data_IF_022592717603
#
_entry.id   IF_022592717603
#
_cell.length_a   1.000
_cell.length_b   1.000
_cell.length_c   1.000
_cell.angle_alpha   90.00
_cell.angle_beta   90.00
_cell.angle_gamma   90.00
#
_symmetry.space_group_name_H-M   'P 1'
#
loop_
_entity.id
_entity.type
_entity.pdbx_description
1 polymer ?
#
# COMPACT_ATOMS: atom_id res chain seq x y z
N UNK A 1 -52.53 20.77 -22.59
CA UNK A 1 -52.94 19.52 -22.01
C UNK A 1 -51.62 18.72 -21.46
N UNK A 2 -51.02 19.00 -20.93
CA UNK A 2 -51.33 18.72 -19.56
C UNK A 2 -51.65 17.42 -18.96
N UNK A 3 -50.53 16.33 -19.24
CA UNK A 3 -50.51 15.01 -17.79
C UNK A 3 -49.22 14.66 -18.04
N UNK A 4 -48.41 15.07 -17.13
CA UNK A 4 -48.06 14.18 -15.46
C UNK A 4 -47.40 13.27 -16.06
N UNK A 5 -45.81 13.36 -15.81
CA UNK A 5 -45.11 11.97 -15.18
C UNK A 5 -45.08 12.21 -13.81
N UNK A 6 -46.02 11.25 -12.92
CA UNK A 6 -45.84 10.60 -11.74
C UNK A 6 -45.19 9.68 -11.64
N UNK A 7 -43.96 10.08 -10.57
CA UNK A 7 -43.16 9.63 -9.92
C UNK A 7 -43.39 7.68 -9.77
N UNK A 8 -41.99 7.49 -9.99
CA UNK A 8 -41.59 6.21 -9.11
C UNK A 8 -39.97 6.18 -8.27
N UNK A 9 -40.21 6.63 -7.27
CA UNK A 9 -39.64 7.07 -5.90
C UNK A 9 -39.50 5.50 -5.65
N UNK A 10 -38.79 4.85 -6.06
CA UNK A 10 -38.09 3.41 -5.36
C UNK A 10 -37.82 3.60 -4.12
N UNK A 11 -38.55 3.31 -2.83
CA UNK A 11 -38.48 2.80 -1.81
C UNK A 11 -37.34 1.76 -1.91
N UNK A 12 -36.13 1.94 -1.02
CA UNK A 12 -35.11 1.40 -0.58
C UNK A 12 -34.55 2.11 1.07
N UNK A 13 -35.80 1.84 1.74
CA UNK A 13 -35.84 1.73 3.23
C UNK A 13 -36.18 0.19 3.61
N UNK A 14 -34.52 -0.03 3.74
CA UNK A 14 -34.10 -1.32 4.68
C UNK A 14 -32.79 -0.96 5.67
N UNK A 15 -33.54 -0.29 6.46
CA UNK A 15 -32.72 0.38 7.79
C UNK A 15 -31.36 -0.86 8.15
N UNK A 16 -30.19 -0.24 7.74
CA UNK A 16 -29.15 -0.80 8.41
C UNK A 16 -29.36 -0.55 10.39
N UNK A 17 -29.91 -1.47 10.70
CA UNK A 17 -29.59 -1.64 12.12
C UNK A 17 -28.89 -1.00 12.71
N UNK A 18 -28.92 0.29 12.74
CA UNK A 18 -27.59 1.21 13.77
C UNK A 18 -28.30 0.78 15.13
N UNK A 19 -27.11 -0.33 15.42
CA UNK A 19 -27.16 -0.31 17.15
C UNK A 19 -26.83 1.09 17.40
N UNK A 20 -27.60 2.22 17.80
CA UNK A 20 -27.09 2.94 18.71
C UNK A 20 -26.36 2.77 19.72
N UNK A 21 -25.07 2.91 19.86
CA UNK A 21 -24.51 2.92 21.24
C UNK A 21 -24.94 3.79 22.20
N UNK A 22 -25.91 2.89 22.71
CA UNK A 22 -26.39 4.22 23.95
C UNK A 22 -25.72 4.01 25.44
N UNK A 23 -24.32 4.14 25.10
CA UNK A 23 -23.55 4.92 25.68
C UNK A 23 -23.41 6.38 26.31
N UNK A 24 -23.62 6.53 27.17
CA UNK A 24 -23.89 8.37 27.66
C UNK A 24 -22.13 8.78 27.98
N UNK A 25 -22.07 8.64 26.39
CA UNK A 25 -20.41 9.69 26.25
C UNK A 25 -20.33 11.22 26.41
N UNK A 26 -20.18 11.25 28.24
CA UNK A 26 -20.11 12.86 28.34
C UNK A 26 -18.93 12.76 29.39
N UNK A 27 -18.14 13.81 29.55
CA UNK A 27 -16.81 13.51 30.37
C UNK A 27 -17.06 12.81 31.84
N UNK A 28 -16.76 11.57 31.95
CA UNK A 28 -16.50 10.70 32.79
C UNK A 28 -16.31 11.26 34.10
N UNK A 29 -16.51 11.45 35.31
CA UNK A 29 -15.61 12.19 36.23
C UNK A 29 -14.87 11.61 36.86
N UNK A 30 -14.93 10.27 36.30
CA UNK A 30 -13.69 9.44 36.54
C UNK A 30 -11.87 9.99 36.06
N UNK A 31 -11.08 9.59 36.77
CA UNK A 31 -9.50 9.64 36.30
C UNK A 31 -9.23 9.40 35.09
N UNK A 32 -8.97 10.10 33.75
CA UNK A 32 -8.39 9.47 32.71
C UNK A 32 -7.57 8.56 33.27
N UNK A 33 -8.00 6.92 32.78
CA UNK A 33 -7.23 5.90 32.39
C UNK A 33 -5.43 6.47 32.24
N UNK A 34 -4.58 5.69 33.39
CA UNK A 34 -3.38 6.17 33.36
C UNK A 34 -2.56 5.68 31.96
N UNK A 35 -2.21 5.85 31.40
CA UNK A 35 -1.72 6.07 30.13
C UNK A 35 -0.82 4.59 29.98
N UNK A 36 0.22 4.37 31.27
CA UNK A 36 0.56 3.20 31.13
C UNK A 36 -0.44 1.54 31.10
N UNK A 37 -1.74 2.02 31.75
CA UNK A 37 -2.91 0.82 31.27
C UNK A 37 -3.25 0.74 29.62
N UNK A 38 -3.52 1.94 29.30
CA UNK A 38 -3.37 2.45 27.62
C UNK A 38 -2.43 1.33 26.86
N UNK A 39 -0.88 1.91 27.40
CA UNK A 39 0.11 1.36 26.51
C UNK A 39 0.35 -0.29 26.54
N UNK A 40 -0.11 -0.46 27.79
CA UNK A 40 -0.10 -2.02 28.02
C UNK A 40 -1.21 -2.65 27.53
N UNK A 41 -2.30 -2.05 26.85
CA UNK A 41 -3.37 -2.65 26.07
C UNK A 41 -2.65 -2.44 24.59
N UNK A 42 -2.14 -1.44 24.29
CA UNK A 42 -1.89 -1.46 22.85
C UNK A 42 -0.43 -2.93 22.74
N UNK A 43 0.42 -2.98 23.71
CA UNK A 43 1.15 -3.90 23.47
C UNK A 43 0.54 -4.96 23.45
N UNK A 44 -0.12 -5.55 24.04
CA UNK A 44 -1.15 -6.73 24.23
C UNK A 44 -1.91 -6.94 22.92
N UNK A 45 -2.07 -5.86 22.31
CA UNK A 45 -2.65 -6.13 20.93
C UNK A 45 -1.86 -6.42 19.64
N UNK A 46 -0.71 -5.51 20.03
CA UNK A 46 0.26 -6.36 19.33
C UNK A 46 1.11 -7.40 18.93
N UNK A 47 0.93 -7.82 20.30
CA UNK A 47 0.89 -9.54 20.55
C UNK A 47 -0.01 -10.35 19.89
N UNK A 48 -1.33 -9.89 19.95
CA UNK A 48 -2.30 -10.82 19.74
C UNK A 48 -2.41 -11.28 18.63
N UNK A 49 -2.65 -12.74 18.03
CA UNK A 49 -2.35 -13.21 16.98
C UNK A 49 -3.65 -14.04 16.39
N UNK A 50 -4.76 -13.93 17.02
CA UNK A 50 -5.91 -14.50 17.24
C UNK A 50 -6.82 -13.13 16.50
N UNK A 51 -7.27 -12.85 15.30
CA UNK A 51 -7.92 -12.04 15.15
C UNK A 51 -8.98 -11.44 15.72
N UNK A 52 -9.79 -12.53 16.05
CA UNK A 52 -11.01 -12.31 16.60
C UNK A 52 -10.81 -11.32 18.27
N UNK A 53 -9.49 -12.04 18.69
CA UNK A 53 -9.81 -11.64 19.64
C UNK A 53 -8.52 -10.41 19.92
N UNK A 54 -7.77 -9.94 18.86
CA UNK A 54 -6.75 -9.13 18.54
C UNK A 54 -8.49 -7.41 18.16
N UNK A 55 -9.23 -7.61 17.44
CA UNK A 55 -10.42 -6.74 17.33
C UNK A 55 -10.85 -6.55 18.28
N UNK A 56 -11.28 -7.38 19.31
CA UNK A 56 -12.12 -7.24 20.85
C UNK A 56 -11.32 -6.28 21.55
N UNK A 57 -10.18 -6.43 21.58
CA UNK A 57 -8.86 -5.38 22.21
C UNK A 57 -8.87 -4.01 21.46
N UNK A 58 -8.77 -3.94 20.28
CA UNK A 58 -8.68 -3.18 19.72
C UNK A 58 -10.19 -2.21 19.91
N UNK A 59 -11.07 -2.81 19.72
CA UNK A 59 -12.34 -1.95 20.46
C UNK A 59 -12.63 -1.42 21.93
N UNK A 60 -12.20 -2.45 22.73
CA UNK A 60 -11.76 -2.27 24.07
C UNK A 60 -10.79 -0.49 24.24
N UNK A 61 -9.48 -0.56 23.90
CA UNK A 61 -8.55 0.39 23.57
C UNK A 61 -9.42 1.59 22.82
N UNK A 62 -10.00 1.60 21.99
CA UNK A 62 -10.75 2.71 21.09
C UNK A 62 -11.59 3.34 22.10
N UNK A 63 -12.70 3.10 22.93
CA UNK A 63 -13.33 2.91 23.33
C UNK A 63 -12.26 3.47 25.14
N UNK A 64 -11.39 3.48 25.29
CA UNK A 64 -10.73 4.26 26.39
C UNK A 64 -9.78 5.44 25.93
N UNK A 65 -9.62 5.46 24.78
CA UNK A 65 -9.03 6.89 24.20
C UNK A 65 -10.39 8.02 23.92
N UNK A 66 -11.50 7.01 23.33
CA UNK A 66 -12.25 8.70 23.36
C UNK A 66 -12.99 8.74 24.75
N UNK A 67 -12.95 8.01 25.43
CA UNK A 67 -13.52 8.23 26.79
C UNK A 67 -12.63 9.45 27.42
N UNK A 68 -10.93 9.35 27.21
CA UNK A 68 -10.14 10.90 26.85
C UNK A 68 -10.46 11.96 27.10
N UNK A 69 -11.36 11.82 25.83
CA UNK A 69 -11.18 13.06 25.08
C UNK A 69 -10.14 14.03 24.03
N UNK A 70 -8.85 12.80 24.19
CA UNK A 70 -7.67 13.24 23.44
C UNK A 70 -7.77 13.03 22.07
N UNK A 71 -8.97 12.74 21.44
CA UNK A 71 -9.28 12.60 19.88
C UNK A 71 -10.73 13.33 20.22
N UNK A 72 -11.03 14.00 18.86
CA UNK A 72 -12.37 14.22 18.78
C UNK A 72 -12.70 14.15 17.21
N UNK A 73 -13.71 13.11 17.13
CA UNK A 73 -14.25 12.48 15.59
C UNK A 73 -14.79 13.80 14.86
N UNK A 74 -14.85 13.90 13.48
CA UNK A 74 -15.47 14.89 13.28
C UNK A 74 -16.11 14.48 12.06
N UNK A 75 -15.81 13.33 11.21
CA UNK A 75 -17.00 12.88 10.13
C UNK A 75 -15.75 11.23 9.76
N UNK A 76 -16.50 10.86 8.80
CA UNK A 76 -15.98 9.89 8.25
C UNK A 76 -15.70 10.70 6.92
N UNK A 77 -14.69 10.30 6.83
CA UNK A 77 -14.17 10.20 5.03
C UNK A 77 -14.43 9.68 3.92
N UNK A 78 -15.23 9.90 2.84
CA UNK A 78 -15.55 9.24 1.94
C UNK A 78 -14.73 9.62 0.54
N UNK A 79 -14.09 8.75 -0.23
CA UNK A 79 -13.68 9.14 -1.59
C UNK A 79 -14.75 9.04 -2.54
N UNK A 80 -14.93 9.97 -3.57
CA UNK A 80 -15.90 10.23 -4.06
C UNK A 80 -15.01 10.31 -5.77
N UNK A 81 -15.55 9.52 -6.53
CA UNK A 81 -15.00 9.22 -8.16
C UNK A 81 -15.81 9.57 -9.24
N UNK A 82 -15.70 9.68 -10.06
CA UNK A 82 -16.22 9.46 -11.95
C UNK A 82 -15.80 8.51 -12.22
N UNK A 83 -16.79 7.19 -12.53
CA UNK A 83 -15.82 6.56 -13.78
C UNK A 83 -17.35 6.56 -14.87
N UNK A 84 -16.06 6.10 -16.22
CA UNK A 84 -17.11 5.54 -17.17
C UNK A 84 -17.51 4.18 -16.94
N UNK A 85 -19.09 4.09 -17.61
CA UNK A 85 -19.61 3.09 -17.32
C UNK A 85 -19.33 1.29 -18.62
N UNK A 86 -17.90 2.11 -19.36
CA UNK A 86 -17.27 0.94 -20.13
C UNK A 86 -15.97 0.38 -19.68
N UNK A 87 -15.79 1.18 -18.27
CA UNK A 87 -14.35 1.13 -17.57
C UNK A 87 -14.55 0.32 -16.39
N UNK A 88 -13.79 -1.04 -16.66
CA UNK A 88 -13.82 -2.11 -15.34
C UNK A 88 -12.75 -2.45 -15.01
N UNK A 89 -12.76 -3.55 -13.90
CA UNK A 89 -11.84 -3.85 -12.96
C UNK A 89 -10.55 -2.66 -12.60
N UNK A 90 -11.47 -1.50 -12.24
CA UNK A 90 -10.93 -0.58 -11.28
C UNK A 90 -11.27 -0.78 -9.88
N UNK A 91 -10.44 -1.09 -8.95
CA UNK A 91 -11.00 -1.55 -7.54
C UNK A 91 -9.88 -0.95 -6.57
N UNK A 92 -10.30 -0.83 -5.06
CA UNK A 92 -9.42 0.01 -3.89
C UNK A 92 -9.37 -0.88 -2.72
N UNK A 93 -8.54 -0.94 -2.02
CA UNK A 93 -8.39 -1.48 -0.90
C UNK A 93 -8.73 -0.38 0.66
N UNK A 94 -8.69 -0.76 1.44
CA UNK A 94 -9.47 -0.18 2.51
C UNK A 94 -8.41 1.07 3.13
N UNK A 95 -7.37 0.76 2.55
CA UNK A 95 -5.81 1.62 2.20
C UNK A 95 -6.61 2.96 1.41
N UNK A 96 -7.51 2.89 0.55
CA UNK A 96 -7.61 3.64 -0.87
C UNK A 96 -6.87 3.96 -1.86
N UNK A 97 -6.24 2.44 -1.78
CA UNK A 97 -5.11 2.50 -3.11
C UNK A 97 -5.69 1.91 -4.19
N UNK A 98 -5.58 2.45 -5.15
CA UNK A 98 -6.33 2.57 -6.08
C UNK A 98 -5.69 1.68 -7.06
N UNK A 99 -6.28 0.25 -7.88
CA UNK A 99 -5.51 -0.57 -9.12
C UNK A 99 -6.15 -0.33 -10.05
N UNK A 100 -5.22 0.41 -10.84
CA UNK A 100 -5.45 0.78 -12.46
C UNK A 100 -5.11 -0.24 -13.25
N UNK A 101 -3.96 -1.01 -13.01
CA UNK A 101 -3.18 -2.00 -13.85
C UNK A 101 -3.70 -2.34 -15.04
N UNK A 102 -4.95 -3.38 -14.13
CA UNK A 102 -5.85 -3.93 -14.65
C UNK A 102 -7.27 -3.87 -15.25
N UNK A 103 -7.82 -2.83 -15.08
CA UNK A 103 -8.47 -1.95 -15.66
C UNK A 103 -8.75 -2.77 -17.38
N UNK A 104 -9.97 -2.69 -17.66
CA UNK A 104 -10.57 -3.16 -19.24
C UNK A 104 -11.47 -1.54 -19.81
N UNK A 105 -10.85 -1.32 -20.79
CA UNK A 105 -12.04 -0.44 -21.73
C UNK A 105 -11.90 -0.50 -22.99
N UNK A 106 -13.04 -0.19 -24.05
CA UNK A 106 -13.05 -0.53 -25.21
C UNK A 106 -11.68 -0.10 -26.34
N UNK A 107 -10.95 0.92 -25.26
CA UNK A 107 -9.67 1.02 -26.83
C UNK A 107 -8.47 0.49 -26.08
N UNK A 108 -8.24 -0.16 -25.20
CA UNK A 108 -7.46 -0.61 -24.54
C UNK A 108 -6.33 0.63 -24.15
N UNK A 109 -7.31 1.58 -23.60
CA UNK A 109 -6.57 3.31 -22.99
C UNK A 109 -7.21 3.46 -21.66
N UNK A 110 -6.54 3.95 -20.80
CA UNK A 110 -7.04 4.57 -19.52
C UNK A 110 -6.68 5.94 -19.08
N UNK A 111 -7.38 6.83 -19.58
CA UNK A 111 -7.52 8.27 -19.01
C UNK A 111 -7.89 8.60 -17.61
N UNK A 112 -6.87 8.67 -16.47
CA UNK A 112 -6.98 9.24 -15.47
C UNK A 112 -6.79 10.56 -14.99
N UNK A 113 -6.67 11.14 -14.00
CA UNK A 113 -6.90 12.58 -13.06
C UNK A 113 -6.52 12.17 -11.49
N UNK A 114 -5.17 12.53 -11.30
CA UNK A 114 -4.53 12.77 -10.11
C UNK A 114 -4.50 14.32 -9.09
N UNK A 115 -4.69 13.96 -8.01
CA UNK A 115 -4.99 15.92 -7.09
C UNK A 115 -3.94 16.64 -7.84
N UNK A 116 -2.62 16.24 -7.98
CA UNK A 116 -1.18 17.17 -7.84
C UNK A 116 -0.14 15.97 -8.65
N UNK A 117 1.14 16.66 -8.32
CA UNK A 117 2.35 16.34 -8.81
C UNK A 117 2.54 15.49 -7.55
N UNK A 118 2.81 14.12 -8.42
CA UNK A 118 3.53 13.48 -7.14
C UNK A 118 5.27 13.62 -6.54
N UNK A 119 5.03 13.89 -5.43
CA UNK A 119 6.02 14.45 -4.37
C UNK A 119 7.41 13.45 -4.55
N UNK A 120 7.13 12.10 -4.54
CA UNK A 120 8.46 11.18 -4.67
C UNK A 120 7.59 9.98 -5.19
N UNK A 121 8.44 8.90 -6.45
CA UNK A 121 7.77 7.82 -7.20
C UNK A 121 8.86 6.66 -6.29
N UNK A 122 9.96 7.46 -5.62
CA UNK A 122 10.56 5.73 -4.66
C UNK A 122 9.56 5.42 -3.90
N UNK A 123 9.17 3.77 -3.82
CA UNK A 123 8.27 3.47 -2.95
C UNK A 123 8.54 3.33 -1.67
N UNK A 124 9.75 3.45 -0.90
CA UNK A 124 10.25 3.83 0.35
C UNK A 124 10.18 5.33 0.84
N UNK A 125 9.96 6.34 -0.04
CA UNK A 125 10.09 7.45 0.29
C UNK A 125 8.32 7.91 0.19
N UNK A 126 7.87 7.56 -0.43
CA UNK A 126 6.34 7.86 -0.51
C UNK A 126 5.45 7.57 0.56
N UNK A 127 4.45 8.81 0.95
CA UNK A 127 3.82 8.73 2.12
C UNK A 127 2.32 9.15 2.02
N UNK A 128 2.27 9.14 0.71
CA UNK A 128 0.95 9.96 -0.10
C UNK A 128 -0.31 8.67 -0.54
N UNK A 129 -1.67 8.97 -0.70
CA UNK A 129 -2.25 7.70 -1.33
C UNK A 129 -1.80 7.48 -2.83
N UNK A 130 -1.96 8.60 -3.63
CA UNK A 130 -1.81 8.90 -4.78
C UNK A 130 -0.67 8.51 -5.23
N UNK A 131 0.65 8.98 -3.99
CA UNK A 131 2.10 8.36 -4.58
C UNK A 131 1.66 6.44 -4.58
N UNK A 132 1.28 6.01 -3.52
CA UNK A 132 0.83 5.12 -3.02
C UNK A 132 0.15 4.33 -4.94
N UNK A 133 -0.98 4.85 -4.99
CA UNK A 133 -0.84 4.59 -6.63
C UNK A 133 -0.13 4.33 -7.75
N UNK A 134 0.86 4.95 -7.84
CA UNK A 134 1.69 5.20 -8.33
C UNK A 134 2.61 3.88 -8.38
N UNK A 135 2.95 4.05 -7.16
CA UNK A 135 3.89 3.20 -6.87
C UNK A 135 3.34 1.37 -7.03
N UNK A 136 2.43 0.97 -7.05
CA UNK A 136 1.56 0.02 -7.24
C UNK A 136 1.62 -0.28 -8.90
N UNK A 137 1.14 0.66 -9.69
CA UNK A 137 2.15 0.45 -11.80
C UNK A 137 3.36 0.43 -11.73
N UNK A 138 4.01 1.25 -11.08
CA UNK A 138 5.39 0.59 -11.51
C UNK A 138 6.52 -0.20 -10.42
N UNK A 139 6.11 -1.15 -9.42
CA UNK A 139 6.39 -1.91 -8.47
C UNK A 139 5.51 -2.78 -8.41
N UNK A 140 6.19 -3.95 -7.57
CA UNK A 140 5.52 -5.03 -7.18
C UNK A 140 5.94 -5.51 -5.60
N UNK A 141 4.91 -6.00 -4.75
CA UNK A 141 5.39 -6.31 -3.18
C UNK A 141 5.53 -8.14 -3.56
N UNK A 142 6.24 -8.41 -2.70
CA UNK A 142 6.12 -10.13 -2.14
C UNK A 142 4.52 -10.33 -2.03
N UNK A 143 3.80 -9.88 -1.99
CA UNK A 143 2.30 -9.82 -1.85
C UNK A 143 1.65 -8.76 -2.44
N UNK A 144 0.52 -8.68 -2.83
CA UNK A 144 -0.38 -7.86 -3.03
C UNK A 144 -1.93 -7.91 -3.06
N UNK A 145 -2.89 -7.08 -3.10
CA UNK A 145 -4.33 -7.26 -2.21
C UNK A 145 -5.44 -7.30 -3.92
N UNK A 146 -5.66 -8.39 -3.82
CA UNK A 146 -6.57 -8.89 -5.34
C UNK A 146 -8.06 -7.61 -4.97
N UNK A 147 -9.10 -7.98 -5.87
CA UNK A 147 -10.49 -7.39 -6.35
C UNK A 147 -11.40 -7.10 -4.93
N UNK A 148 -11.22 -8.48 -4.15
CA UNK A 148 -11.76 -8.19 -3.31
C UNK A 148 -11.21 -8.28 -1.67
N UNK A 149 -10.38 -7.45 -1.64
CA UNK A 149 -9.74 -6.99 -0.81
C UNK A 149 -8.73 -8.45 -0.32
N UNK A 150 -8.39 -9.09 -0.51
CA UNK A 150 -7.77 -10.41 0.22
C UNK A 150 -6.01 -10.63 -0.60
N UNK A 151 -5.26 -11.00 0.66
CA UNK A 151 -3.91 -10.99 0.55
C UNK A 151 -3.92 -12.21 -0.40
N UNK A 152 -2.83 -11.69 -1.73
CA UNK A 152 -2.48 -12.50 -2.65
C UNK A 152 -0.79 -12.66 -2.84
N UNK A 153 0.21 -13.84 -3.09
CA UNK A 153 0.99 -13.85 -3.42
C UNK A 153 1.75 -13.01 -4.99
N UNK A 154 2.63 -12.02 -5.13
CA UNK A 154 2.86 -11.43 -6.12
C UNK A 154 4.14 -11.72 -6.44
N UNK A 155 5.11 -11.07 -6.07
CA UNK A 155 6.63 -12.00 -6.13
C UNK A 155 7.15 -12.54 -5.42
N UNK A 156 6.60 -13.54 -4.34
CA UNK A 156 6.70 -14.48 -3.83
C UNK A 156 5.61 -15.77 -4.43
N UNK A 157 6.18 -16.75 -4.42
CA UNK A 157 5.70 -17.92 -5.01
C UNK A 157 4.37 -18.55 -3.68
N UNK A 158 5.27 -18.43 -2.53
CA UNK A 158 4.52 -19.23 -1.79
C UNK A 158 5.39 -18.71 -0.23
N UNK A 159 4.70 -18.90 1.22
CA UNK A 159 5.71 -18.49 1.94
C UNK A 159 5.19 -20.09 3.32
N UNK A 160 6.33 -19.96 4.31
CA UNK A 160 5.77 -20.38 5.75
C UNK A 160 6.20 -19.61 6.77
N UNK A 161 5.70 -20.18 7.60
CA UNK A 161 6.02 -18.89 8.77
C UNK A 161 6.10 -20.13 9.93
N UNK A 162 7.00 -20.25 10.73
CA UNK A 162 7.66 -21.15 11.72
C UNK A 162 6.25 -20.94 13.54
N UNK A 163 5.88 -21.79 13.76
CA UNK A 163 5.07 -22.60 14.70
C UNK A 163 4.84 -21.53 15.67
N UNK A 164 5.78 -20.54 16.16
CA UNK A 164 5.83 -19.45 17.08
C UNK A 164 5.89 -18.23 16.15
N UNK A 165 5.18 -18.21 14.95
CA UNK A 165 4.89 -17.01 14.43
C UNK A 165 6.05 -15.93 13.98
N UNK A 166 7.11 -16.35 14.43
CA UNK A 166 8.62 -15.44 14.38
C UNK A 166 9.34 -15.09 13.11
N UNK A 167 9.19 -15.97 12.64
CA UNK A 167 9.71 -16.49 10.97
C UNK A 167 8.85 -16.61 10.12
N UNK A 168 9.08 -15.81 9.11
CA UNK A 168 8.79 -16.04 7.66
C UNK A 168 9.88 -16.26 6.70
N UNK A 169 9.51 -17.43 5.80
CA UNK A 169 10.20 -17.77 4.65
C UNK A 169 9.46 -18.27 3.51
N UNK A 170 10.09 -17.22 2.66
CA UNK A 170 8.94 -16.55 1.09
C UNK A 170 10.31 -17.21 0.07
N UNK A 171 9.45 -18.20 -1.15
CA UNK A 171 9.85 -18.52 -2.14
C UNK A 171 9.56 -18.13 -3.32
N UNK A 172 10.17 -16.96 -4.03
CA UNK A 172 10.35 -16.12 -4.69
C UNK A 172 10.10 -17.23 -6.31
N UNK A 173 9.05 -16.35 -6.93
CA UNK A 173 8.66 -16.85 -8.31
C UNK A 173 9.61 -17.37 -9.38
N UNK A 174 10.34 -18.22 -10.17
CA UNK A 174 10.75 -18.54 -10.94
C UNK A 174 10.91 -17.54 -12.18
N UNK A 175 12.19 -16.67 -12.50
CA UNK A 175 12.33 -16.07 -13.74
C UNK A 175 11.64 -14.19 -13.70
N UNK A 176 11.66 -13.76 -12.23
CA UNK A 176 11.19 -12.62 -12.12
C UNK A 176 12.48 -11.45 -12.10
N UNK A 177 11.90 -10.31 -13.36
CA UNK A 177 12.58 -8.98 -13.80
C UNK A 177 12.17 -7.76 -13.68
N UNK A 178 12.89 -7.31 -13.87
CA UNK A 178 13.06 -5.61 -13.76
C UNK A 178 12.48 -5.29 -14.93
N UNK A 179 12.05 -4.22 -15.51
CA UNK A 179 11.58 -3.63 -16.51
C UNK A 179 12.68 -3.49 -17.72
N UNK A 180 13.98 -3.41 -17.23
CA UNK A 180 14.91 -3.24 -17.88
C UNK A 180 15.43 -5.16 -18.75
N UNK A 181 14.72 -5.78 -17.73
CA UNK A 181 15.18 -7.30 -18.47
C UNK A 181 16.11 -7.85 -17.18
N UNK A 182 17.11 -7.33 -16.52
CA UNK A 182 17.86 -7.70 -15.59
C UNK A 182 16.97 -8.37 -14.18
N UNK A 183 17.22 -9.63 -13.43
CA UNK A 183 16.89 -10.20 -12.63
C UNK A 183 16.40 -9.97 -11.68
N UNK A 184 15.39 -10.45 -10.98
CA UNK A 184 14.91 -9.64 -9.65
C UNK A 184 14.85 -11.09 -8.70
N UNK A 185 15.30 -10.80 -7.65
CA UNK A 185 15.38 -11.44 -7.02
C UNK A 185 15.61 -11.76 -5.34
N UNK A 186 15.51 -12.48 -4.13
CA UNK A 186 15.77 -12.25 -2.97
C UNK A 186 16.31 -10.88 -2.59
N UNK A 187 17.62 -11.17 -2.98
CA UNK A 187 18.36 -9.96 -2.48
C UNK A 187 17.69 -8.47 -2.60
N UNK A 188 17.24 -8.81 -3.80
CA UNK A 188 16.30 -6.88 -4.20
C UNK A 188 15.47 -6.43 -2.98
N UNK A 189 14.62 -7.64 -2.45
CA UNK A 189 13.91 -7.72 -1.49
C UNK A 189 15.02 -7.31 0.05
N UNK A 190 15.77 -8.12 0.00
CA UNK A 190 17.21 -7.29 1.23
C UNK A 190 17.65 -6.18 1.11
N UNK A 191 17.92 -5.72 0.07
CA UNK A 191 18.43 -4.37 -0.20
C UNK A 191 17.36 -3.63 0.34
N UNK A 192 16.17 -3.74 -0.43
CA UNK A 192 14.93 -2.51 -0.25
C UNK A 192 14.47 -2.61 0.99
N UNK A 193 14.40 -3.64 1.79
CA UNK A 193 13.79 -3.33 3.55
C UNK A 193 15.11 -2.80 4.44
N UNK A 194 16.50 -3.41 4.23
CA UNK A 194 17.55 -2.68 5.13
C UNK A 194 17.45 -1.35 4.52
N UNK A 195 17.10 -0.76 3.40
CA UNK A 195 17.48 0.76 3.02
C UNK A 195 16.00 1.29 3.39
N UNK A 196 15.05 1.20 3.69
CA UNK A 196 12.94 1.39 4.38
C UNK A 196 14.14 1.60 5.14
N UNK A 197 14.40 0.98 6.52
CA UNK A 197 14.94 0.81 8.03
C UNK A 197 16.62 1.92 8.10
N UNK A 198 17.24 2.32 7.09
CA UNK A 198 18.20 2.72 7.03
C UNK A 198 18.05 4.36 7.56
N UNK A 199 18.53 4.93 8.54
CA UNK A 199 18.25 6.81 8.50
C UNK A 199 18.42 7.22 7.46
N UNK A 200 19.68 7.13 6.91
CA UNK A 200 20.11 8.38 5.91
C UNK A 200 18.89 8.29 4.61
N UNK A 201 18.49 6.79 4.25
CA UNK A 201 16.94 6.70 3.48
C UNK A 201 15.79 7.72 3.89
N UNK A 202 15.95 8.29 5.26
CA UNK A 202 14.43 8.86 5.51
C UNK A 202 13.42 8.20 5.63
N UNK A 203 13.05 7.71 5.13
CA UNK A 203 12.14 7.20 5.18
C UNK A 203 10.97 7.50 6.13
N UNK A 204 9.40 7.93 5.33
CA UNK A 204 8.43 8.45 6.77
C UNK A 204 7.90 7.41 7.39
N UNK A 205 7.70 6.04 6.40
CA UNK A 205 7.48 4.58 7.22
C UNK A 205 8.46 3.65 7.91
N UNK A 206 9.70 3.86 7.74
CA UNK A 206 10.62 3.57 8.20
C UNK A 206 10.12 2.45 9.77
N UNK A 207 9.48 3.23 10.83
CA UNK A 207 8.89 3.10 12.21
C UNK A 207 8.23 1.74 11.61
N UNK A 208 7.83 1.56 10.51
CA UNK A 208 7.23 -0.43 10.47
C UNK A 208 8.13 -1.11 10.43
N UNK A 209 9.76 -0.87 10.11
CA UNK A 209 10.65 -2.07 10.55
C UNK A 209 10.64 -2.35 11.98
N UNK A 210 10.28 -1.97 13.02
CA UNK A 210 10.29 -1.90 14.50
C UNK A 210 9.71 -3.32 14.58
N UNK A 211 9.21 -4.06 13.83
CA UNK A 211 8.86 -5.34 13.59
C UNK A 211 9.54 -6.54 13.46
N UNK A 212 10.44 -6.15 12.91
CA UNK A 212 11.33 -7.00 12.54
C UNK A 212 13.12 -7.29 14.33
N UNK A 213 13.31 -8.50 14.15
CA UNK A 213 14.36 -8.50 14.52
C UNK A 213 15.37 -7.85 13.92
N UNK A 214 16.81 -7.37 14.87
CA UNK A 214 17.93 -6.33 14.51
C UNK A 214 19.34 -7.13 14.94
N UNK A 215 20.12 -7.67 13.98
CA UNK A 215 21.39 -8.38 13.74
C UNK A 215 22.33 -7.30 15.14
N UNK A 216 23.31 -7.49 15.57
CA UNK A 216 24.72 -6.70 15.99
C UNK A 216 24.80 -5.94 15.59
N UNK A 217 24.69 -5.66 14.59
CA UNK A 217 25.44 -4.40 13.71
C UNK A 217 24.18 -2.95 13.43
N UNK A 218 22.98 -3.58 13.95
CA UNK A 218 21.75 -2.57 13.27
C UNK A 218 21.17 -3.00 12.06
N UNK A 219 21.49 -3.91 11.68
CA UNK A 219 20.31 -4.07 10.42
C UNK A 219 19.18 -5.07 10.91
N UNK A 220 18.22 -5.29 9.95
CA UNK A 220 17.01 -5.91 9.97
C UNK A 220 17.69 -7.46 10.18
N UNK A 221 17.53 -8.38 10.38
CA UNK A 221 17.51 -9.93 10.75
C UNK A 221 16.73 -10.68 9.69
N UNK A 222 17.03 -9.98 8.32
CA UNK A 222 16.48 -10.55 7.27
C UNK A 222 17.61 -11.20 6.44
N UNK A 223 17.34 -12.81 5.60
CA UNK A 223 18.21 -12.85 4.44
C UNK A 223 17.59 -13.22 3.19
N UNK A 224 18.63 -13.40 2.29
CA UNK A 224 18.34 -14.07 1.18
C UNK A 224 19.55 -15.31 0.88
N UNK A 225 18.84 -16.36 0.42
CA UNK A 225 19.89 -17.55 -0.15
C UNK A 225 20.51 -16.97 -1.04
N UNK A 226 22.07 -17.97 -0.80
CA UNK A 226 22.77 -17.55 -2.28
C UNK A 226 22.58 -17.59 -3.49
N UNK A 227 21.18 -18.40 -3.97
CA UNK A 227 20.81 -18.77 -5.19
C UNK A 227 19.65 -17.36 -5.21
N UNK A 228 19.20 -16.73 -4.63
CA UNK A 228 18.03 -15.69 -4.72
C UNK A 228 17.12 -16.14 -4.79
N UNK A 229 16.82 -17.05 -4.65
CA UNK A 229 15.20 -17.99 -4.48
C UNK A 229 14.45 -17.84 -3.48
N UNK A 230 14.92 -18.03 -2.10
CA UNK A 230 14.13 -17.80 -0.67
C UNK A 230 14.42 -16.29 0.23
N UNK A 231 13.86 -15.74 0.57
CA UNK A 231 13.81 -14.80 1.35
C UNK A 231 13.30 -14.90 2.88
N UNK A 232 14.26 -14.71 3.99
CA UNK A 232 13.58 -14.78 5.34
C UNK A 232 13.37 -13.89 5.90
N UNK A 233 12.49 -13.67 6.71
CA UNK A 233 12.23 -12.53 7.86
C UNK A 233 12.30 -12.80 9.08
N UNK A 234 13.19 -12.33 10.21
CA UNK A 234 12.97 -12.90 11.32
C UNK A 234 12.41 -11.62 12.11
N UNK A 235 10.92 -11.69 12.58
CA UNK A 235 10.43 -10.78 13.70
C UNK A 235 11.15 -11.03 15.34
N UNK A 236 10.72 -9.65 15.91
CA UNK A 236 10.91 -9.57 17.30
C UNK A 236 9.88 -10.05 18.26
N UNK A 237 8.81 -10.04 17.73
CA UNK A 237 7.01 -10.74 18.21
C UNK A 237 6.34 -11.36 17.06
N UNK A 238 5.78 -11.98 17.46
CA UNK A 238 4.53 -12.25 16.53
C UNK A 238 3.73 -11.66 15.84
N UNK A 239 3.62 -10.92 14.62
CA UNK A 239 3.22 -10.25 13.81
C UNK A 239 2.20 -10.34 13.20
N UNK A 240 0.57 -10.25 13.63
CA UNK A 240 -0.80 -10.49 12.61
C UNK A 240 -0.84 -9.64 11.66
N UNK A 241 -0.14 -9.10 11.09
CA UNK A 241 -0.20 -8.26 10.41
C UNK A 241 0.56 -8.02 8.91
N UNK A 242 1.78 -8.47 9.05
CA UNK A 242 2.83 -8.75 8.45
C UNK A 242 3.06 -9.07 7.87
N UNK A 243 1.75 -10.24 6.97
CA UNK A 243 2.25 -10.08 5.42
C UNK A 243 1.06 -8.92 4.49
N UNK A 244 0.60 -8.17 5.66
CA UNK A 244 -0.20 -7.38 5.50
C UNK A 244 1.39 -6.08 4.97
N UNK A 245 2.26 -5.38 5.73
CA UNK A 245 3.63 -5.13 5.27
C UNK A 245 4.23 -5.61 3.95
N UNK A 246 4.17 -7.05 3.91
CA UNK A 246 4.66 -7.42 2.27
C UNK A 246 3.40 -7.00 1.31
N UNK A 247 2.23 -6.48 1.42
CA UNK A 247 2.02 -5.84 0.17
C UNK A 247 1.44 -4.13 0.40
N UNK A 248 2.09 -3.58 1.21
CA UNK A 248 2.43 -2.33 1.83
C UNK A 248 3.24 -1.83 0.59
N UNK A 249 3.43 -0.46 -0.06
CA UNK A 249 4.15 -0.07 -0.82
C UNK A 249 5.52 0.21 -0.51
N UNK A 250 5.57 0.90 0.87
CA UNK A 250 6.95 1.33 1.33
C UNK A 250 8.02 -0.15 1.23
N UNK A 251 7.33 -1.15 1.59
CA UNK A 251 8.48 -2.78 1.53
C UNK A 251 8.22 -3.34 -0.37
N UNK A 252 8.09 -2.37 -1.03
CA UNK A 252 8.27 -2.99 -2.61
C UNK A 252 9.66 -2.87 -2.62
N UNK A 253 10.25 -4.00 -3.56
CA UNK A 253 11.80 -3.83 -3.99
C UNK A 253 11.66 -2.73 -5.22
N UNK A 254 13.52 -2.24 -4.84
CA UNK A 254 14.15 -1.31 -5.79
C UNK A 254 15.42 -2.19 -6.22
N UNK A 255 15.64 -1.91 -7.77
CA UNK A 255 16.62 -2.18 -8.12
C UNK A 255 18.04 -1.46 -7.45
N UNK A 256 18.55 -2.13 -6.46
CA UNK A 256 19.99 -1.71 -6.28
C UNK A 256 20.65 -0.77 -6.98
N UNK A 257 20.99 -1.42 -8.15
CA UNK A 257 22.07 -0.90 -8.72
C UNK A 257 21.11 0.42 -9.17
N UNK A 258 20.10 0.68 -9.86
CA UNK A 258 19.54 2.20 -10.77
C UNK A 258 19.41 3.08 -9.41
N UNK A 259 19.35 2.56 -8.25
CA UNK A 259 19.02 2.90 -6.81
C UNK A 259 20.95 4.37 -6.76
N UNK A 260 21.59 3.19 -6.57
CA UNK A 260 23.13 3.69 -6.08
C UNK A 260 23.81 4.67 -7.55
N UNK A 261 23.72 3.76 -8.34
CA UNK A 261 24.14 4.74 -9.53
C UNK A 261 23.35 6.61 -10.13
N UNK A 262 22.33 6.47 -9.94
CA UNK A 262 21.63 8.19 -9.75
C UNK A 262 22.39 8.89 -9.36
N UNK A 263 22.79 10.11 -9.83
CA UNK A 263 23.56 11.56 -9.80
C UNK A 263 22.84 11.77 -8.60
N UNK A 264 23.50 12.01 -7.16
CA UNK A 264 23.03 12.44 -6.15
C UNK A 264 22.77 11.92 -5.15
N UNK A 265 22.44 10.40 -5.59
CA UNK A 265 21.81 9.87 -4.75
C UNK A 265 22.39 9.61 -2.71
N UNK A 266 23.66 10.07 -2.50
CA UNK A 266 24.18 10.07 -1.21
C UNK A 266 23.37 11.32 -0.60
N UNK A 267 22.65 12.52 -1.31
CA UNK A 267 22.24 13.22 -0.68
C UNK A 267 20.39 13.63 -0.34
N UNK A 268 20.21 12.53 -2.09
CA UNK A 268 18.81 12.38 -2.18
C UNK A 268 18.52 11.16 -2.94
N UNK A 269 18.26 10.38 -1.61
CA UNK A 269 18.15 8.78 -2.03
C UNK A 269 16.55 8.64 -3.30
N UNK A 270 16.09 9.11 -3.40
CA UNK A 270 15.17 9.37 -4.33
C UNK A 270 15.16 9.79 -5.59
N UNK A 271 16.97 10.31 -5.89
CA UNK A 271 16.74 10.61 -7.01
C UNK A 271 16.75 10.01 -8.37
N UNK A 272 17.32 8.73 -8.08
CA UNK A 272 17.12 7.36 -9.28
C UNK A 272 15.57 7.65 -10.04
N UNK A 273 14.52 7.97 -9.40
CA UNK A 273 13.31 8.24 -9.37
C UNK A 273 12.59 9.12 -9.42
N UNK A 274 12.90 10.10 -10.18
CA UNK A 274 12.70 11.95 -10.18
C UNK A 274 12.17 11.85 -11.73
N UNK A 275 12.10 11.18 -12.45
CA UNK A 275 12.28 11.44 -13.91
C UNK A 275 11.57 9.74 -14.85
N UNK A 276 11.26 10.19 -15.77
CA UNK A 276 10.41 8.53 -16.45
C UNK A 276 11.60 8.24 -16.97
N UNK A 277 11.32 6.73 -17.03
CA UNK A 277 12.01 5.60 -17.39
C UNK A 277 12.83 5.25 -16.24
N UNK A 278 12.67 5.46 -14.80
CA UNK A 278 13.48 4.58 -14.28
C UNK A 278 12.87 2.96 -13.91
N UNK A 279 13.72 2.18 -13.53
CA UNK A 279 13.78 0.83 -13.66
C UNK A 279 12.44 0.59 -12.28
N UNK A 280 11.82 -0.38 -12.77
CA UNK A 280 10.96 -1.12 -11.93
C UNK A 280 10.03 -2.28 -12.46
N UNK A 281 9.28 -3.25 -11.27
CA UNK A 281 9.10 -4.27 -11.56
C UNK A 281 7.29 -4.85 -11.54
N UNK A 282 7.12 -3.30 -11.44
CA UNK A 282 5.21 -3.66 -11.64
C UNK A 282 4.50 -3.16 -12.84
N UNK A 283 3.25 -3.81 -13.16
CA UNK A 283 2.63 -4.19 -14.33
C UNK A 283 2.84 -2.54 -15.32
N UNK A 284 3.78 -1.92 -15.34
CA UNK A 284 3.71 -0.80 -16.24
C UNK A 284 4.93 0.31 -15.70
N UNK A 285 5.65 0.69 -16.94
CA UNK A 285 6.58 1.86 -16.65
C UNK A 285 6.17 3.27 -16.75
N UNK A 286 6.59 3.97 -16.20
CA UNK A 286 6.57 5.54 -16.39
C UNK A 286 7.45 5.77 -18.26
N UNK A 287 6.83 6.11 -19.10
CA UNK A 287 7.81 6.50 -20.17
C UNK A 287 7.87 8.10 -20.47
N UNK A 288 7.03 8.87 -20.16
CA UNK A 288 6.25 10.48 -19.95
C UNK A 288 6.44 11.41 -19.16
N UNK A 289 6.70 11.66 -18.67
CA UNK A 289 6.29 13.05 -17.38
C UNK A 289 6.75 14.32 -17.61
N UNK A 290 5.67 15.13 -17.50
CA UNK A 290 5.34 15.94 -17.87
C UNK A 290 5.41 16.85 -16.45
N UNK A 291 6.30 17.08 -16.13
CA UNK A 291 5.98 18.03 -14.17
C UNK A 291 4.73 19.00 -14.37
N UNK A 292 3.96 18.74 -13.23
CA UNK A 292 2.69 19.97 -13.42
C UNK A 292 1.96 19.43 -14.16
N UNK A 293 1.71 18.39 -15.38
CA UNK A 293 0.85 18.74 -16.42
C UNK A 293 0.50 17.14 -16.74
N UNK A 294 1.19 15.92 -16.92
CA UNK A 294 0.60 14.86 -17.02
C UNK A 294 1.98 13.66 -17.21
N UNK A 295 1.54 12.27 -16.88
CA UNK A 295 2.30 11.61 -16.91
C UNK A 295 1.61 10.40 -17.58
N UNK A 296 2.40 9.42 -18.53
CA UNK A 296 2.33 8.46 -19.50
C UNK A 296 3.03 7.11 -18.90
N UNK A 297 1.97 6.37 -19.26
CA UNK A 297 2.67 4.55 -18.69
C UNK A 297 2.10 4.07 -19.55
N UNK A 298 3.28 3.06 -20.48
CA UNK A 298 2.96 2.05 -20.83
C UNK A 298 3.21 0.28 -20.32
N UNK A 299 2.65 -0.88 -20.86
CA UNK A 299 2.74 -1.98 -20.05
C UNK A 299 4.12 -2.49 -20.12
N UNK A 300 4.76 -2.87 -18.52
CA UNK A 300 5.77 -3.59 -18.92
C UNK A 300 6.09 -4.90 -18.96
N UNK A 301 6.60 -5.53 -20.57
CA UNK A 301 6.38 -6.75 -21.29
C UNK A 301 7.42 -7.66 -19.87
N UNK A 302 8.33 -7.42 -19.26
CA UNK A 302 8.84 -7.98 -18.11
C UNK A 302 8.10 -8.14 -16.76
N UNK A 303 6.78 -7.69 -16.85
CA UNK A 303 6.33 -7.70 -15.75
C UNK A 303 5.64 -9.77 -15.60
N UNK A 304 6.08 -10.01 -13.99
CA UNK A 304 5.49 -11.42 -14.07
C UNK A 304 4.53 -11.79 -14.55
N UNK A 305 3.34 -11.44 -14.99
CA UNK A 305 1.87 -11.59 -15.03
C UNK A 305 1.68 -10.81 -16.26
N UNK A 306 2.06 -10.23 -17.24
CA UNK A 306 2.24 -9.45 -18.88
C UNK A 306 0.60 -10.39 -19.56
N UNK A 307 0.58 -11.04 -19.25
CA UNK A 307 -0.56 -11.51 -19.82
C UNK A 307 -1.93 -11.61 -19.42
N UNK A 308 -1.77 -10.85 -18.02
CA UNK A 308 -3.00 -10.59 -17.61
C UNK A 308 -3.62 -8.47 -17.56
N UNK A 309 -2.41 -8.16 -18.35
CA UNK A 309 -2.29 -7.05 -18.55
C UNK A 309 -2.62 -6.65 -20.17
N UNK A 310 -4.34 -5.64 -20.28
CA UNK A 310 -4.94 -5.77 -20.63
C UNK A 310 -4.98 -4.22 -21.79
N UNK A 311 -4.40 -3.41 -20.87
CA UNK A 311 -4.38 -1.73 -21.21
C UNK A 311 -2.58 -1.67 -21.74
N UNK A 312 -3.06 -1.07 -22.98
CA UNK A 312 -1.50 -0.66 -23.66
C UNK A 312 -1.04 0.56 -23.28
N UNK A 313 -2.15 1.55 -22.55
CA UNK A 313 -1.42 2.92 -22.00
C UNK A 313 -2.42 3.41 -21.25
N UNK A 314 -1.84 3.96 -20.48
CA UNK A 314 -2.70 4.85 -18.99
C UNK A 314 -1.58 6.29 -19.02
N UNK A 315 -2.73 7.25 -19.10
CA UNK A 315 -2.36 8.97 -18.75
C UNK A 315 -3.45 8.94 -17.68
N UNK A 316 -2.28 10.15 -17.01
CA UNK A 316 -2.63 10.89 -15.74
C UNK A 316 -2.33 12.04 -16.27
N UNK A 317 -3.94 12.96 -15.86
CA UNK A 317 -3.87 14.34 -15.12
C UNK A 317 -3.54 14.71 -14.61
N UNK A 318 -2.24 15.85 -14.31
CA UNK A 318 -1.83 16.00 -13.05
C UNK A 318 -2.90 17.40 -12.90
N UNK A 319 -4.08 17.25 -12.05
CA UNK A 319 -4.95 18.50 -11.78
C UNK A 319 -5.76 18.79 -10.87
N UNK A 320 -5.98 19.74 -9.87
CA UNK A 320 -6.21 20.06 -8.93
C UNK A 320 -7.69 21.03 -9.16
N UNK A 321 -7.84 20.91 -10.65
CA UNK A 321 -8.76 22.15 -10.98
C UNK A 321 -10.34 21.54 -11.28
N UNK A 322 -11.11 21.21 -10.55
CA UNK A 322 -12.52 20.74 -11.09
C UNK A 322 -13.16 20.80 -12.21
N UNK A 323 -13.07 21.83 -12.84
CA UNK A 323 -13.27 22.33 -14.19
C UNK A 323 -13.22 21.77 -15.39
N UNK A 324 -11.21 21.77 -14.92
CA UNK A 324 -10.68 20.83 -16.08
C UNK A 324 -10.33 19.46 -15.80
N UNK A 325 -11.22 18.96 -14.88
CA UNK A 325 -11.01 17.47 -14.45
C UNK A 325 -12.63 17.12 -15.17
N UNK A 326 -13.75 17.77 -15.31
CA UNK A 326 -15.21 17.24 -15.87
C UNK A 326 -14.90 18.06 -17.31
#
# INVERSE_FOLDING_TARGET
TEEAADTAAAESTEAADTAAATGEHGPSSEAAPAWEDYDARIAAIRSETDLVKREALMHEAEDELMNTWAVVPLYYYNDSYLQKTDVENIYANLFGYKYFGFAKTPTNTLDLQIASEPDKLDPALNSTVDGACLAILNFSGLFAYDENGQLVPELADSYEMSEDGMTYTFTMKDGLKWSDGEALDANDVLYSWNRLADENTAADYSYLCSVFATKDDGTLDIEASEDGKTFTAHLNAPCAYFLDLCAFPAFYPVPQQAVEAADGADTNPGAWALEAGFVGSGPFVLTEWKHNESMTYEPNPNYWAADKVSLTKINFMLSSDDTAIY
#
